data_IF_527674856101
#
_entry.id   IF_527674856101
#
_cell.length_a   1.000
_cell.length_b   1.000
_cell.length_c   1.000
_cell.angle_alpha   90.00
_cell.angle_beta   90.00
_cell.angle_gamma   90.00
#
_symmetry.space_group_name_H-M   'P 1'
#
loop_
_entity.id
_entity.type
_entity.pdbx_description
1 polymer ?
#
# COMPACT_ATOMS: atom_id res chain seq x y z
N UNK A 1 35.19 1.08 -12.73
CA UNK A 1 34.18 1.37 -12.45
C UNK A 1 34.16 -0.54 -13.24
N UNK A 2 32.86 -0.88 -12.14
CA UNK A 2 33.05 -2.52 -12.30
C UNK A 2 31.41 -2.38 -13.32
N UNK A 3 31.15 -2.94 -13.91
CA UNK A 3 30.40 -4.04 -14.53
C UNK A 3 29.27 -5.24 -13.81
N UNK A 4 28.60 -5.29 -13.33
CA UNK A 4 27.58 -6.75 -13.43
C UNK A 4 26.65 -6.64 -14.22
N UNK A 5 27.02 -8.37 -14.71
CA UNK A 5 25.60 -8.23 -15.93
C UNK A 5 24.73 -9.47 -15.13
N UNK A 6 23.47 -9.29 -14.77
CA UNK A 6 22.33 -9.73 -14.78
C UNK A 6 20.89 -9.94 -15.44
N UNK A 7 20.53 -11.16 -15.42
CA UNK A 7 18.65 -11.46 -15.86
C UNK A 7 17.99 -10.15 -15.28
N UNK A 8 18.04 -10.45 -13.93
CA UNK A 8 17.03 -9.07 -13.44
C UNK A 8 17.75 -8.29 -12.32
N UNK A 9 17.63 -6.74 -11.79
CA UNK A 9 17.78 -6.57 -11.65
C UNK A 9 17.16 -5.61 -10.69
N UNK A 10 16.74 -5.97 -9.48
CA UNK A 10 15.78 -5.72 -8.54
C UNK A 10 16.20 -4.59 -7.71
N UNK A 11 15.85 -3.09 -7.25
CA UNK A 11 15.88 -2.34 -6.51
C UNK A 11 15.15 -1.89 -5.55
N UNK A 12 15.86 -2.06 -4.44
CA UNK A 12 14.96 -1.59 -2.90
C UNK A 12 14.69 -3.23 -2.55
N UNK A 13 14.94 -3.28 -1.25
CA UNK A 13 14.92 -4.52 -0.65
C UNK A 13 13.93 -4.43 0.44
N UNK A 14 12.46 -3.80 0.44
CA UNK A 14 11.09 -3.73 0.77
C UNK A 14 10.60 -5.25 0.76
N UNK A 15 8.91 -5.03 0.76
CA UNK A 15 8.26 -6.54 0.61
C UNK A 15 8.27 -7.15 -1.09
N UNK A 16 8.05 -6.22 -1.83
CA UNK A 16 7.70 -6.04 -3.28
C UNK A 16 9.37 -6.60 -3.89
N UNK A 17 10.39 -5.94 -3.40
CA UNK A 17 11.59 -6.31 -4.29
C UNK A 17 12.05 -7.84 -3.19
N UNK A 18 12.12 -7.97 -2.33
CA UNK A 18 12.15 -9.19 -1.50
C UNK A 18 11.41 -10.12 -2.43
N UNK A 19 9.57 -9.99 -2.91
CA UNK A 19 9.33 -11.87 -3.37
C UNK A 19 9.84 -11.25 -4.89
N UNK A 20 9.74 -10.22 -5.68
CA UNK A 20 10.57 -10.20 -6.90
C UNK A 20 12.08 -11.26 -7.00
N UNK A 21 12.99 -10.73 -5.89
CA UNK A 21 13.96 -11.47 -6.17
C UNK A 21 14.53 -12.87 -5.61
N UNK A 22 13.29 -13.23 -4.46
CA UNK A 22 12.93 -15.04 -4.45
C UNK A 22 12.43 -15.69 -5.17
N UNK A 23 11.34 -14.62 -6.18
CA UNK A 23 10.65 -15.26 -7.32
C UNK A 23 11.69 -15.83 -8.35
N UNK A 24 12.70 -14.81 -8.92
CA UNK A 24 13.51 -14.46 -10.20
C UNK A 24 14.42 -16.06 -9.80
N UNK A 25 15.12 -16.18 -8.44
CA UNK A 25 15.92 -16.86 -7.97
C UNK A 25 15.28 -18.35 -8.03
N UNK A 26 14.45 -18.54 -7.60
CA UNK A 26 13.79 -19.71 -7.56
C UNK A 26 13.40 -20.28 -8.81
N UNK A 27 13.17 -19.51 -9.61
CA UNK A 27 13.06 -19.91 -11.35
C UNK A 27 13.87 -19.77 -12.46
N UNK A 28 15.46 -19.61 -11.15
CA UNK A 28 17.21 -20.09 -11.72
C UNK A 28 17.17 -18.68 -12.76
N UNK A 29 16.54 -17.83 -12.79
CA UNK A 29 17.35 -16.32 -12.83
C UNK A 29 18.74 -15.66 -12.09
N UNK A 30 19.82 -15.47 -12.94
CA UNK A 30 20.66 -14.80 -12.34
C UNK A 30 20.53 -13.12 -11.94
N UNK A 31 19.44 -13.07 -10.67
CA UNK A 31 19.43 -11.73 -9.97
C UNK A 31 19.76 -11.25 -8.79
N UNK A 32 20.22 -10.20 -9.05
CA UNK A 32 20.70 -8.60 -7.93
C UNK A 32 19.66 -7.94 -7.36
N UNK A 33 19.58 -8.34 -5.91
CA UNK A 33 18.84 -7.25 -5.15
C UNK A 33 19.47 -5.62 -4.80
N UNK A 34 18.98 -4.81 -4.99
CA UNK A 34 19.73 -3.69 -4.28
C UNK A 34 19.29 -3.00 -3.17
N UNK A 35 19.90 -2.97 -2.07
CA UNK A 35 19.17 -2.42 -0.91
C UNK A 35 20.20 -1.20 -0.63
N UNK A 36 19.31 0.15 -0.35
CA UNK A 36 20.38 1.22 -0.05
C UNK A 36 20.45 1.22 1.10
N UNK A 37 20.29 0.08 2.32
CA UNK A 37 20.53 0.15 3.62
C UNK A 37 21.96 -0.82 3.62
N UNK A 38 22.67 -0.41 5.28
CA UNK A 38 23.77 -1.58 5.63
C UNK A 38 22.91 -2.76 5.90
N UNK A 39 23.29 -3.50 5.97
CA UNK A 39 22.77 -5.35 6.62
C UNK A 39 21.96 -4.89 7.91
N UNK A 40 22.31 -4.39 8.82
CA UNK A 40 21.78 -4.30 10.36
C UNK A 40 20.34 -3.11 10.05
N UNK A 41 20.44 -2.16 9.20
CA UNK A 41 19.32 -1.35 9.01
C UNK A 41 18.34 -2.11 7.56
N UNK A 42 18.57 -3.29 7.04
CA UNK A 42 18.24 -3.79 6.13
C UNK A 42 16.19 -4.33 6.66
N UNK A 43 15.32 -3.87 5.81
CA UNK A 43 13.98 -4.24 6.38
C UNK A 43 13.33 -3.23 7.41
N UNK A 44 14.25 -2.16 7.68
CA UNK A 44 13.78 -1.02 8.96
C UNK A 44 12.88 -0.06 8.34
N UNK A 45 11.59 -0.33 7.60
CA UNK A 45 10.45 0.55 7.08
C UNK A 45 9.47 1.42 7.92
N UNK A 46 9.41 2.31 7.49
CA UNK A 46 8.10 3.21 8.38
C UNK A 46 6.67 2.24 8.12
N UNK A 47 5.72 1.29 9.36
CA UNK A 47 4.63 0.73 9.13
C UNK A 47 3.96 0.82 10.27
N UNK A 48 2.32 0.87 10.05
CA UNK A 48 1.90 0.39 11.56
C UNK A 48 1.84 -0.98 11.95
N UNK A 49 2.47 -1.64 10.95
CA UNK A 49 2.72 -3.33 11.82
C UNK A 49 1.72 -3.84 11.74
N UNK A 50 0.29 -3.24 11.04
CA UNK A 50 -1.12 -4.47 11.45
C UNK A 50 -0.87 -5.27 10.25
N UNK A 51 -1.33 -6.06 10.29
CA UNK A 51 -1.50 -7.54 8.90
C UNK A 51 -2.53 -8.27 9.19
N UNK A 52 -3.23 -8.52 8.11
CA UNK A 52 -4.14 -9.68 7.88
C UNK A 52 -3.32 -11.31 8.88
N UNK A 53 -4.15 -11.95 9.66
CA UNK A 53 -3.49 -12.99 10.02
C UNK A 53 -2.99 -14.26 9.62
N UNK A 54 -4.07 -13.98 8.23
CA UNK A 54 -4.13 -15.38 7.57
C UNK A 54 -3.91 -14.65 5.95
N UNK A 55 -3.06 -13.96 6.17
CA UNK A 55 -2.39 -13.21 4.09
C UNK A 55 -1.94 -14.61 3.79
N UNK A 56 -2.56 -14.71 2.85
CA UNK A 56 -1.64 -15.57 2.02
C UNK A 56 -0.53 -14.66 1.12
N UNK A 57 0.82 -15.41 1.09
CA UNK A 57 1.96 -14.95 0.49
C UNK A 57 2.14 -16.08 -0.69
N UNK A 58 2.61 -15.57 -1.91
CA UNK A 58 3.57 -16.39 -2.92
C UNK A 58 4.14 -17.31 -1.96
N UNK A 59 4.46 -18.15 -2.52
CA UNK A 59 4.93 -20.01 -1.81
C UNK A 59 6.22 -19.56 -2.34
N UNK A 60 7.14 -18.68 -2.11
CA UNK A 60 8.84 -18.53 -2.91
C UNK A 60 9.46 -18.03 -1.14
N UNK A 61 8.62 -18.02 -0.25
CA UNK A 61 9.47 -17.89 0.95
C UNK A 61 9.34 -18.61 2.09
N UNK A 62 9.50 -18.90 3.52
CA UNK A 62 9.39 -20.11 4.06
C UNK A 62 8.24 -18.70 5.24
N UNK A 63 7.28 -19.23 5.12
CA UNK A 63 5.93 -18.26 5.66
C UNK A 63 5.88 -18.64 7.40
N UNK A 64 6.24 -20.43 7.23
CA UNK A 64 6.37 -20.47 8.86
C UNK A 64 7.48 -19.72 9.77
N UNK A 65 8.68 -19.88 9.48
CA UNK A 65 9.65 -18.93 9.64
C UNK A 65 9.57 -17.64 9.51
N UNK A 66 8.99 -16.71 8.33
CA UNK A 66 8.39 -15.38 8.88
C UNK A 66 7.77 -15.12 9.83
N UNK A 67 6.62 -16.04 10.16
CA UNK A 67 5.57 -15.75 11.27
C UNK A 67 5.97 -16.50 12.53
N UNK A 68 6.96 -17.17 12.56
CA UNK A 68 7.56 -17.37 14.07
C UNK A 68 8.68 -16.38 14.50
N UNK A 69 9.25 -15.40 13.43
CA UNK A 69 10.32 -14.36 13.92
C UNK A 69 9.38 -13.07 13.58
N UNK A 70 8.43 -12.88 13.21
CA UNK A 70 7.90 -11.62 12.78
C UNK A 70 6.62 -11.04 13.42
N UNK A 71 6.20 -12.30 13.94
CA UNK A 71 4.83 -11.80 14.08
C UNK A 71 4.79 -11.63 15.50
N UNK A 72 4.31 -10.62 16.10
CA UNK A 72 4.66 -10.35 18.01
C UNK A 72 2.98 -10.35 18.46
N UNK A 73 2.58 -10.30 17.82
CA UNK A 73 0.52 -10.38 18.23
C UNK A 73 -0.28 -10.74 17.19
N UNK A 74 -0.69 -11.99 17.48
CA UNK A 74 -1.43 -12.75 16.53
C UNK A 74 -3.52 -12.89 17.01
N UNK A 75 -3.21 -11.94 18.55
CA UNK A 75 -4.64 -12.27 19.00
C UNK A 75 -5.48 -10.99 18.29
N UNK A 76 -5.34 -10.43 17.38
CA UNK A 76 -5.78 -9.49 16.96
C UNK A 76 -7.67 -9.44 16.33
N UNK A 77 -8.28 -9.71 16.99
CA UNK A 77 -9.66 -9.88 16.65
C UNK A 77 -11.24 -8.62 16.21
N UNK A 78 -10.32 -7.94 16.36
CA UNK A 78 -11.47 -6.14 16.33
C UNK A 78 -10.97 -5.00 15.59
N UNK A 79 -11.46 -4.03 14.88
CA UNK A 79 -11.31 -2.38 15.30
C UNK A 79 -11.41 -2.28 16.26
N UNK A 80 -10.91 -0.89 17.15
CA UNK A 80 -11.60 -0.21 17.64
C UNK A 80 -11.53 0.99 17.00
N UNK A 81 -12.53 1.83 17.02
CA UNK A 81 -13.09 2.97 16.51
C UNK A 81 -13.08 4.30 17.15
N UNK A 82 -11.94 5.07 17.83
CA UNK A 82 -12.27 6.12 18.76
C UNK A 82 -12.87 7.03 18.34
N UNK A 83 -13.97 7.32 19.04
CA UNK A 83 -14.97 8.52 18.10
C UNK A 83 -15.14 9.89 19.27
N UNK A 84 -14.42 11.01 18.99
CA UNK A 84 -14.13 12.28 19.50
C UNK A 84 -15.27 12.59 19.76
N UNK A 85 -16.55 11.91 19.52
CA UNK A 85 -17.58 13.01 19.58
C UNK A 85 -18.73 11.93 20.22
N UNK A 86 -18.44 10.71 20.70
CA UNK A 86 -19.63 9.69 21.22
C UNK A 86 -18.71 8.67 21.58
N UNK A 87 -20.07 7.47 22.05
CA UNK A 87 -19.27 6.48 22.10
C UNK A 87 -18.64 5.56 21.15
N UNK A 88 -17.28 5.22 21.80
CA UNK A 88 -16.11 4.21 20.77
C UNK A 88 -16.78 2.84 19.58
N UNK A 89 -16.50 2.91 18.61
CA UNK A 89 -17.23 1.56 17.75
C UNK A 89 -16.19 0.42 17.86
N UNK A 90 -16.75 -0.47 18.40
CA UNK A 90 -15.97 -1.85 18.43
C UNK A 90 -16.77 -2.57 17.02
N UNK A 91 -15.36 -2.98 16.30
CA UNK A 91 -15.56 -3.63 14.90
C UNK A 91 -15.37 -5.19 14.71
N UNK A 92 -15.91 -6.05 15.48
CA UNK A 92 -15.02 -7.99 15.66
C UNK A 92 -15.52 -7.97 14.08
N UNK A 93 -14.22 -8.65 14.43
CA UNK A 93 -13.55 -9.43 12.46
C UNK A 93 -14.42 -10.57 12.29
N UNK A 94 -15.25 -11.21 13.07
CA UNK A 94 -15.52 -12.66 12.89
C UNK A 94 -14.63 -13.69 12.94
N UNK A 95 -15.04 -14.64 11.91
CA UNK A 95 -14.15 -15.54 11.42
C UNK A 95 -12.53 -15.34 11.11
N UNK A 96 -12.36 -13.91 11.12
CA UNK A 96 -11.42 -13.15 10.39
C UNK A 96 -10.30 -12.91 11.51
N UNK A 97 -9.08 -12.71 11.24
CA UNK A 97 -8.24 -12.69 12.36
C UNK A 97 -7.20 -11.68 11.98
N UNK A 98 -6.73 -10.48 12.41
CA UNK A 98 -5.59 -9.24 12.54
C UNK A 98 -4.01 -10.03 12.82
N UNK A 99 -3.04 -9.61 12.87
CA UNK A 99 -2.36 -9.52 13.59
C UNK A 99 -0.98 -8.57 13.65
N UNK A 100 0.01 -8.24 14.36
CA UNK A 100 0.65 -7.17 14.70
C UNK A 100 2.05 -7.80 14.78
N UNK A 101 3.00 -6.90 13.64
CA UNK A 101 4.54 -7.60 13.18
C UNK A 101 5.28 -6.37 13.76
N UNK A 102 6.59 -7.30 14.18
CA UNK A 102 7.99 -6.46 14.12
C UNK A 102 8.20 -6.10 12.80
N UNK A 103 7.99 -5.16 12.48
CA UNK A 103 8.19 -4.53 11.05
C UNK A 103 9.99 -4.60 10.66
N UNK A 104 10.69 -4.06 11.79
CA UNK A 104 12.43 -4.35 11.21
C UNK A 104 12.43 -5.82 11.26
N UNK A 105 11.88 -7.49 12.27
CA UNK A 105 12.69 -8.45 12.08
C UNK A 105 11.97 -8.78 10.76
N UNK A 106 10.28 -8.78 10.33
CA UNK A 106 10.01 -8.90 9.49
C UNK A 106 10.91 -8.96 7.71
N UNK A 107 11.00 -7.47 7.78
CA UNK A 107 12.26 -7.40 6.95
C UNK A 107 12.99 -7.98 6.67
N UNK A 108 13.74 -7.75 7.84
CA UNK A 108 15.30 -8.71 7.98
C UNK A 108 14.80 -9.78 7.42
N UNK A 109 13.79 -10.67 8.04
CA UNK A 109 13.85 -12.38 7.36
C UNK A 109 13.47 -11.97 5.89
N UNK A 110 12.61 -11.35 5.05
CA UNK A 110 12.28 -11.16 4.04
C UNK A 110 13.85 -11.12 2.83
N UNK A 111 14.60 -10.41 3.64
CA UNK A 111 15.93 -10.21 3.04
C UNK A 111 16.99 -11.41 2.94
N UNK A 112 16.84 -12.05 4.33
CA UNK A 112 17.50 -13.54 4.74
C UNK A 112 16.62 -14.69 3.58
N UNK A 113 15.52 -14.69 3.49
CA UNK A 113 14.95 -15.50 2.78
C UNK A 113 14.97 -15.40 0.58
N UNK A 114 15.67 -14.41 0.64
CA UNK A 114 15.56 -14.05 -0.99
C UNK A 114 16.83 -14.59 -1.31
N UNK A 115 18.32 -14.56 -0.02
CA UNK A 115 19.59 -14.75 -0.12
C UNK A 115 19.98 -15.83 0.08
N UNK A 116 18.84 -16.86 1.09
CA UNK A 116 19.01 -18.67 1.16
C UNK A 116 18.23 -18.85 0.23
N UNK A 117 17.28 -18.40 -0.89
CA UNK A 117 16.89 -19.20 -2.19
C UNK A 117 17.62 -19.07 -3.62
N UNK A 118 18.67 -17.92 -3.09
CA UNK A 118 19.72 -17.30 -4.37
C UNK A 118 19.86 -16.45 -5.28
N UNK A 119 19.22 -15.51 -4.33
CA UNK A 119 19.04 -14.02 -4.69
C UNK A 119 20.20 -13.60 -4.37
N UNK A 120 21.40 -12.57 -4.92
CA UNK A 120 22.62 -11.56 -4.74
C UNK A 120 22.23 -10.48 -4.21
N UNK A 121 21.76 -10.97 -2.72
CA UNK A 121 21.43 -9.16 -2.27
C UNK A 121 22.79 -8.43 -1.78
N UNK A 122 22.59 -7.39 -1.98
CA UNK A 122 23.69 -5.93 -1.94
C UNK A 122 23.37 -4.58 -1.22
N UNK A 123 23.68 -4.83 0.14
CA UNK A 123 23.62 -3.76 0.59
C UNK A 123 24.30 -3.06 0.41
N UNK A 124 23.90 -1.70 1.41
CA UNK A 124 24.72 -0.32 0.83
C UNK A 124 25.00 -0.03 -0.48
N UNK A 125 23.91 -0.11 -1.17
CA UNK A 125 23.66 -0.07 -2.57
C UNK A 125 22.90 1.26 -3.15
N UNK A 126 23.47 2.06 -3.39
CA UNK A 126 22.56 3.45 -3.70
C UNK A 126 22.52 3.42 -5.15
N UNK A 127 21.40 3.13 -5.71
CA UNK A 127 20.68 3.31 -7.01
C UNK A 127 21.09 4.86 -7.19
N UNK A 128 21.41 5.06 -8.31
CA UNK A 128 21.56 6.80 -8.85
C UNK A 128 20.62 6.98 -10.23
N UNK A 129 21.08 6.24 -11.06
CA UNK A 129 21.00 6.42 -12.34
C UNK A 129 20.28 5.25 -13.21
N UNK A 130 19.64 5.63 -14.29
CA UNK A 130 19.36 4.14 -14.95
C UNK A 130 19.99 4.18 -16.54
N UNK A 131 19.97 3.00 -17.12
CA UNK A 131 20.45 2.97 -18.63
C UNK A 131 19.58 2.36 -19.12
N UNK A 132 19.74 3.32 -20.26
CA UNK A 132 18.74 2.89 -21.37
C UNK A 132 18.74 2.78 -22.77
N UNK A 133 18.37 2.50 -23.49
CA UNK A 133 18.86 2.92 -24.95
C UNK A 133 17.58 2.52 -26.12
N UNK A 134 16.43 2.69 -25.91
CA UNK A 134 14.83 2.63 -26.38
C UNK A 134 13.87 1.70 -25.43
N UNK A 135 14.91 0.89 -24.19
CA UNK A 135 14.38 0.32 -23.29
C UNK A 135 15.53 0.50 -22.27
N UNK A 136 15.18 0.39 -21.32
CA UNK A 136 15.67 -0.06 -19.77
C UNK A 136 16.38 -1.34 -19.78
N UNK A 137 17.79 -1.01 -19.83
CA UNK A 137 18.79 -2.35 -19.76
C UNK A 137 19.85 -2.10 -18.13
N UNK A 138 19.31 -1.45 -17.40
CA UNK A 138 20.10 -1.66 -16.14
C UNK A 138 19.83 -0.27 -15.51
N UNK A 139 21.24 -0.39 -14.42
CA UNK A 139 20.92 0.71 -13.38
C UNK A 139 22.35 0.57 -13.36
N UNK A 140 22.87 2.28 -12.79
CA UNK A 140 24.18 2.94 -11.87
C UNK A 140 23.62 3.08 -10.47
N UNK A 141 25.02 2.40 -9.94
CA UNK A 141 24.63 2.68 -8.12
C UNK A 141 25.98 3.17 -7.85
N UNK A 142 25.96 3.46 -6.76
CA UNK A 142 27.16 3.55 -5.45
C UNK A 142 27.34 2.29 -4.62
N UNK A 143 28.15 1.51 -4.60
CA UNK A 143 28.20 0.53 -3.52
C UNK A 143 29.45 0.24 -2.86
N UNK A 144 29.15 0.18 -1.58
CA UNK A 144 30.81 0.82 -0.38
C UNK A 144 31.29 2.27 -0.84
N UNK A 145 31.07 3.03 -1.87
CA UNK A 145 31.49 4.15 -2.37
C UNK A 145 32.45 4.22 -3.51
N UNK A 146 32.09 3.03 -3.99
CA UNK A 146 32.80 2.53 -5.49
C UNK A 146 31.49 2.84 -6.40
N UNK A 147 31.44 3.20 -7.50
CA UNK A 147 30.81 2.94 -8.48
C UNK A 147 30.31 1.63 -9.73
N UNK A 148 29.31 1.20 -9.29
CA UNK A 148 28.90 -0.16 -10.31
C UNK A 148 27.84 0.06 -11.25
N UNK A 149 28.05 -0.64 -12.22
CA UNK A 149 27.55 -0.51 -13.20
C UNK A 149 26.43 -2.28 -13.47
N UNK A 150 25.31 -2.36 -13.61
CA UNK A 150 24.21 -3.28 -13.53
C UNK A 150 23.84 -3.03 -14.86
N UNK A 151 23.97 -4.44 -15.72
CA UNK A 151 23.11 -4.23 -16.65
C UNK A 151 22.14 -5.52 -16.40
N UNK A 152 21.18 -5.07 -16.76
CA UNK A 152 20.36 -6.40 -17.02
C UNK A 152 19.05 -6.55 -18.23
N UNK A 153 18.62 -7.40 -18.15
CA UNK A 153 17.55 -7.76 -19.26
C UNK A 153 15.69 -6.89 -18.72
N UNK A 154 15.85 -6.67 -17.21
CA UNK A 154 14.55 -6.47 -16.99
C UNK A 154 15.10 -6.19 -15.45
N UNK A 155 14.60 -4.61 -15.43
CA UNK A 155 14.90 -3.75 -14.16
C UNK A 155 13.36 -3.86 -13.18
N UNK A 156 13.54 -4.56 -12.31
CA UNK A 156 12.10 -4.24 -10.83
C UNK A 156 12.49 -3.04 -10.61
N UNK A 157 11.70 -1.84 -10.06
CA UNK A 157 11.65 -0.86 -9.37
C UNK A 157 10.96 -1.10 -8.20
N UNK A 158 11.13 -1.52 -7.19
CA UNK A 158 10.83 -2.03 -5.49
C UNK A 158 11.17 -0.91 -5.35
N UNK A 159 11.72 0.60 -5.33
CA UNK A 159 12.24 1.41 -4.33
C UNK A 159 11.30 2.29 -3.41
N UNK A 160 10.14 1.90 -3.79
CA UNK A 160 9.00 2.11 -2.78
C UNK A 160 8.54 3.55 -3.23
N UNK A 161 8.03 4.48 -2.52
CA UNK A 161 7.15 5.82 -2.66
C UNK A 161 7.87 6.91 -2.99
N UNK A 162 7.70 7.47 -4.45
CA UNK A 162 8.48 8.97 -4.78
C UNK A 162 9.42 7.95 -5.67
N UNK A 163 9.69 6.81 -6.67
CA UNK A 163 11.10 6.16 -7.07
C UNK A 163 11.69 7.17 -8.02
N UNK A 164 12.71 7.36 -7.62
CA UNK A 164 13.88 8.39 -8.06
C UNK A 164 13.95 7.27 -9.41
N UNK A 165 14.01 5.89 -9.69
CA UNK A 165 14.12 5.22 -10.57
C UNK A 165 13.10 5.85 -12.17
N UNK A 166 11.92 6.31 -11.38
CA UNK A 166 10.87 7.00 -12.41
C UNK A 166 10.94 8.41 -12.78
N UNK A 167 11.68 8.92 -11.91
CA UNK A 167 12.33 10.39 -12.24
C UNK A 167 13.91 10.52 -13.35
N UNK A 168 14.14 8.96 -13.74
CA UNK A 168 15.49 9.14 -14.49
C UNK A 168 15.02 8.08 -15.27
N UNK A 169 14.34 7.63 -15.71
CA UNK A 169 13.18 6.73 -16.76
C UNK A 169 13.22 7.64 -18.27
N UNK A 170 12.87 7.69 -19.29
CA UNK A 170 12.43 8.21 -20.48
C UNK A 170 11.25 7.27 -20.67
N UNK A 171 9.66 7.18 -20.24
CA UNK A 171 8.82 7.04 -20.89
C UNK A 171 7.99 7.34 -21.82
N UNK A 172 8.61 8.18 -22.78
CA UNK A 172 7.83 8.86 -23.90
C UNK A 172 7.34 7.42 -24.96
N UNK A 173 6.40 7.31 -25.49
CA UNK A 173 6.14 6.13 -26.53
C UNK A 173 6.02 5.03 -25.43
N UNK A 174 5.97 5.21 -24.46
CA UNK A 174 5.14 4.01 -23.23
C UNK A 174 3.62 3.78 -22.85
N UNK A 175 2.98 3.32 -22.09
CA UNK A 175 2.15 3.25 -21.51
C UNK A 175 2.05 3.25 -19.93
N UNK A 176 3.29 3.58 -19.48
CA UNK A 176 4.11 3.41 -18.50
C UNK A 176 2.75 4.96 -17.60
N UNK A 177 2.41 4.45 -16.53
CA UNK A 177 1.55 5.73 -15.61
C UNK A 177 2.58 6.62 -15.03
N UNK A 178 2.62 7.77 -15.95
CA UNK A 178 3.97 9.06 -15.56
C UNK A 178 2.57 10.04 -14.59
N UNK A 179 1.22 10.19 -14.64
CA UNK A 179 0.30 10.69 -13.81
C UNK A 179 0.86 10.76 -11.95
N UNK A 180 1.69 11.24 -11.19
CA UNK A 180 2.70 11.40 -10.52
C UNK A 180 2.21 12.67 -9.80
N UNK A 181 1.56 13.26 -8.82
CA UNK A 181 1.29 14.58 -7.78
C UNK A 181 1.20 14.04 -6.46
N UNK A 182 2.16 15.01 -5.65
CA UNK A 182 1.92 15.03 -4.44
C UNK A 182 0.57 14.57 -3.70
N UNK A 183 -0.59 15.10 -4.00
CA UNK A 183 -1.50 14.79 -3.52
C UNK A 183 -2.53 13.61 -3.80
N UNK A 184 -1.16 12.57 -4.33
CA UNK A 184 -1.35 10.94 -4.46
C UNK A 184 -1.01 10.95 -3.35
N UNK A 185 -0.58 10.74 -2.39
CA UNK A 185 0.18 10.57 -0.82
C UNK A 185 -0.09 11.11 -0.01
N UNK A 186 0.38 10.00 1.09
CA UNK A 186 0.14 10.62 2.32
C UNK A 186 1.56 10.24 3.16
N UNK A 187 1.60 11.71 4.14
CA UNK A 187 2.95 11.26 4.81
C UNK A 187 2.39 10.69 6.08
N UNK A 188 3.33 9.66 6.76
CA UNK A 188 3.07 9.01 7.99
C UNK A 188 3.95 9.25 9.22
N UNK A 189 3.75 9.15 10.17
CA UNK A 189 4.98 9.19 11.51
C UNK A 189 4.33 7.94 12.35
N UNK A 190 5.62 7.28 12.87
CA UNK A 190 5.05 6.04 14.03
C UNK A 190 6.39 6.45 14.63
N UNK A 191 5.63 6.18 15.97
CA UNK A 191 7.04 5.35 17.34
C UNK A 191 6.23 4.36 17.82
N UNK A 192 7.08 3.47 18.19
CA UNK A 192 7.31 2.18 18.61
C UNK A 192 7.49 2.43 19.84
N UNK A 193 6.74 2.44 21.37
CA UNK A 193 6.45 2.67 22.36
C UNK A 193 6.27 1.74 23.72
N UNK A 194 7.12 1.56 24.23
CA UNK A 194 6.66 0.90 25.47
C UNK A 194 6.64 1.32 26.56
N UNK A 195 5.17 1.12 27.22
CA UNK A 195 3.87 1.25 28.13
C UNK A 195 4.17 0.99 29.03
N UNK A 196 4.18 1.63 30.69
CA UNK A 196 4.90 1.30 32.05
C UNK A 196 3.69 -0.04 32.48
N UNK A 197 2.75 0.19 32.02
CA UNK A 197 1.54 -0.96 32.38
C UNK A 197 0.68 -1.63 31.15
N UNK A 198 0.35 -3.07 31.26
CA UNK A 198 -0.61 -3.31 30.04
C UNK A 198 -1.55 -2.44 29.91
N UNK A 199 -1.67 -2.54 28.47
CA UNK A 199 -3.00 -1.66 27.96
C UNK A 199 -4.12 -2.76 27.71
N UNK A 200 -5.63 -2.77 27.75
CA UNK A 200 -6.74 -3.04 27.40
C UNK A 200 -7.32 -3.92 26.16
N UNK A 201 -6.90 -3.18 25.20
CA UNK A 201 -6.78 -3.37 24.28
C UNK A 201 -5.62 -4.16 23.00
N UNK A 202 -5.18 -5.13 23.78
CA UNK A 202 -3.88 -5.82 23.08
C UNK A 202 -4.58 -6.99 21.99
N UNK A 203 -6.16 -7.15 22.02
CA UNK A 203 -6.57 -7.78 20.95
C UNK A 203 -7.13 -6.49 19.87
N UNK A 204 -7.31 -5.68 19.96
CA UNK A 204 -7.51 -4.77 18.84
C UNK A 204 -6.58 -3.56 18.00
N UNK A 205 -7.08 -3.53 16.78
CA UNK A 205 -6.29 -2.53 16.27
C UNK A 205 -7.21 -1.08 16.23
N UNK A 206 -6.51 -0.02 16.73
CA UNK A 206 -7.15 0.92 17.16
C UNK A 206 -6.90 2.22 16.51
N UNK A 207 -8.14 3.23 15.78
CA UNK A 207 -7.84 4.29 15.07
C UNK A 207 -8.67 5.43 15.70
N UNK A 208 -8.32 6.21 15.73
CA UNK A 208 -8.83 7.81 15.98
C UNK A 208 -8.63 8.72 15.01
N UNK A 209 -9.93 9.31 14.30
CA UNK A 209 -9.96 10.70 13.37
C UNK A 209 -8.66 11.53 13.76
N UNK A 210 -7.81 11.92 12.78
CA UNK A 210 -7.68 13.48 13.02
C UNK A 210 -8.39 14.62 12.38
N UNK A 211 -8.00 16.11 13.16
CA UNK A 211 -8.61 16.84 12.42
C UNK A 211 -8.82 17.22 11.13
N UNK A 212 -7.45 16.71 10.58
CA UNK A 212 -7.01 16.75 9.06
C UNK A 212 -7.94 15.23 7.96
N UNK A 213 -7.58 15.06 6.77
CA UNK A 213 -8.73 13.70 6.85
C UNK A 213 -7.23 13.06 6.91
N UNK A 214 -7.15 11.89 7.56
CA UNK A 214 -6.02 11.12 8.21
C UNK A 214 -6.50 10.51 9.28
N UNK A 215 -5.54 9.52 9.84
CA UNK A 215 -5.85 8.63 11.37
C UNK A 215 -4.76 8.85 11.89
N UNK A 216 -5.00 8.53 13.34
CA UNK A 216 -4.15 8.38 14.49
C UNK A 216 -4.09 6.19 14.80
N UNK A 217 -3.01 5.93 14.68
CA UNK A 217 -3.74 4.34 15.06
C UNK A 217 -2.84 3.68 16.56
N UNK A 218 -3.20 2.84 17.27
CA UNK A 218 -2.29 2.20 18.43
C UNK A 218 -2.17 0.49 17.84
N UNK A 219 -1.13 0.38 17.46
CA UNK A 219 -1.61 -1.63 17.26
C UNK A 219 -0.08 -1.77 18.10
N UNK A 220 -1.00 -2.69 18.99
CA UNK A 220 -0.37 -3.68 20.32
C UNK A 220 0.97 -4.52 19.13
N UNK A 221 2.07 -4.66 19.68
CA UNK A 221 2.81 -5.47 19.15
C UNK A 221 2.54 -6.67 20.61
N UNK A 222 2.64 -6.42 21.40
CA UNK A 222 1.69 -6.99 23.07
C UNK A 222 1.10 -5.68 23.96
N UNK A 223 0.48 -6.39 24.76
CA UNK A 223 0.11 -5.59 26.29
C UNK A 223 1.30 -4.35 26.21
N UNK A 224 2.07 -4.34 26.07
CA UNK A 224 3.38 -3.24 26.74
C UNK A 224 4.02 -2.44 25.21
N UNK A 225 3.83 -2.94 24.18
CA UNK A 225 4.83 -2.27 23.32
C UNK A 225 3.78 -2.27 22.06
N UNK A 226 3.81 -1.08 21.83
CA UNK A 226 2.48 -0.51 21.17
C UNK A 226 3.19 0.46 19.74
N UNK A 227 3.01 0.12 18.41
CA UNK A 227 3.08 1.17 17.15
C UNK A 227 2.35 2.36 17.70
N UNK A 228 2.62 3.80 17.79
CA UNK A 228 1.43 4.52 17.67
C UNK A 228 2.33 5.38 16.81
N UNK A 229 1.15 6.03 15.70
CA UNK A 229 1.05 6.81 14.34
C UNK A 229 0.16 7.56 13.97
N UNK A 230 0.36 8.21 12.96
CA UNK A 230 -0.26 8.91 11.96
C UNK A 230 0.30 9.29 10.97
N UNK A 231 -1.20 9.46 9.99
CA UNK A 231 -1.25 9.53 8.37
C UNK A 231 -2.31 10.41 7.81
N UNK A 232 -1.87 11.55 6.83
CA UNK A 232 -2.77 12.46 6.68
C UNK A 232 -2.41 12.24 4.91
N UNK A 233 -3.55 12.95 4.58
CA UNK A 233 -3.00 13.55 2.82
C UNK A 233 -2.57 14.60 2.78
N UNK A 234 -1.18 14.70 1.89
CA UNK A 234 -0.52 15.57 1.60
C UNK A 234 -0.99 16.89 0.81
N UNK A 235 -1.77 16.39 0.26
CA UNK A 235 -3.17 17.95 -0.30
C UNK A 235 -3.84 18.18 0.22
N UNK A 236 -3.53 18.78 1.92
CA UNK A 236 -3.95 19.37 3.12
C UNK A 236 -2.62 20.56 3.48
N UNK A 237 -2.99 21.65 4.25
CA UNK A 237 -1.65 22.39 4.58
C UNK A 237 -0.62 21.35 5.10
N UNK A 238 0.30 21.46 5.39
CA UNK A 238 1.55 21.40 6.14
C UNK A 238 0.92 20.81 8.01
N UNK A 239 1.14 19.89 8.02
CA UNK A 239 0.51 19.61 9.37
C UNK A 239 1.65 19.15 10.49
N UNK A 240 2.30 19.04 11.19
CA UNK A 240 2.82 19.00 12.36
C UNK A 240 3.34 17.09 12.55
N UNK A 241 2.77 16.48 12.23
CA UNK A 241 2.68 15.33 12.28
C UNK A 241 2.99 14.53 13.67
N UNK A 242 4.32 14.97 14.13
CA UNK A 242 5.32 14.62 15.55
C UNK A 242 4.32 15.41 16.35
N UNK A 243 3.70 16.27 16.28
CA UNK A 243 3.05 17.38 17.59
C UNK A 243 2.00 16.87 17.86
N UNK A 244 1.03 16.77 16.15
CA UNK A 244 -0.15 15.82 16.46
C UNK A 244 -0.06 14.59 17.06
N UNK A 245 1.21 13.48 16.92
CA UNK A 245 1.20 12.21 18.11
C UNK A 245 1.09 12.48 19.28
N UNK A 246 2.58 13.26 19.42
CA UNK A 246 2.24 13.73 21.09
C UNK A 246 1.27 14.21 21.44
N UNK A 247 0.42 15.33 21.51
CA UNK A 247 -0.27 15.95 21.83
C UNK A 247 -1.27 14.66 22.08
N UNK A 248 -1.62 14.29 21.56
CA UNK A 248 -2.73 12.74 21.51
C UNK A 248 -2.16 11.97 22.31
N UNK A 249 -0.59 11.42 22.80
CA UNK A 249 -0.10 10.57 23.64
C UNK A 249 -0.72 11.28 24.84
N UNK A 250 0.02 12.07 25.29
CA UNK A 250 -0.33 13.41 26.22
C UNK A 250 -1.59 13.42 26.82
N UNK A 251 -2.78 12.98 26.36
CA UNK A 251 -4.19 13.07 26.77
C UNK A 251 -4.58 11.67 27.04
N UNK A 252 -3.57 10.51 26.63
CA UNK A 252 -3.77 9.48 27.46
C UNK A 252 -3.29 8.70 27.89
N UNK A 253 -3.64 7.93 29.31
CA UNK A 253 -3.08 7.57 30.84
C UNK A 253 -1.82 6.57 30.30
N UNK A 254 -2.50 5.73 29.58
CA UNK A 254 -1.21 4.86 29.03
C UNK A 254 0.20 4.77 28.81
N UNK A 255 -0.06 6.13 27.79
CA UNK A 255 1.38 6.49 27.81
C UNK A 255 2.25 7.38 28.83
N UNK A 256 1.36 7.35 29.83
CA UNK A 256 2.03 8.12 31.12
C UNK A 256 3.11 7.24 31.39
N UNK A 257 4.54 8.29 31.55
CA UNK A 257 6.18 7.22 32.14
C UNK A 257 6.42 6.58 30.72
N UNK A 258 5.82 6.75 29.70
CA UNK A 258 5.88 5.52 28.35
C UNK A 258 7.98 6.03 28.12
N UNK A 259 8.24 4.79 27.35
CA UNK A 259 9.89 5.40 26.70
C UNK A 259 9.22 4.75 25.21
N UNK A 260 9.71 5.49 24.46
CA UNK A 260 10.32 5.45 22.61
C UNK A 260 11.50 4.64 22.39
N UNK A 261 10.93 3.47 21.57
CA UNK A 261 11.99 2.75 21.41
C UNK A 261 12.31 2.62 19.90
N UNK A 262 11.85 3.23 18.65
CA UNK A 262 11.83 3.75 17.56
C UNK A 262 10.61 4.48 17.23
N UNK A 263 11.51 5.10 15.94
CA UNK A 263 10.50 6.54 14.92
C UNK A 263 11.01 6.41 13.95
N UNK A 264 9.54 6.13 13.10
CA UNK A 264 9.86 6.29 11.75
C UNK A 264 9.42 7.18 10.58
N UNK A 265 9.21 7.56 9.92
CA UNK A 265 8.47 8.51 8.61
C UNK A 265 8.09 7.57 7.72
N UNK A 266 7.85 8.22 6.76
CA UNK A 266 7.38 7.82 5.17
C UNK A 266 6.21 9.11 4.52
N UNK A 267 6.54 8.72 3.36
CA UNK A 267 5.12 8.95 2.10
C UNK A 267 4.62 7.55 2.27
N UNK A 268 3.96 7.24 1.72
CA UNK A 268 2.96 6.00 0.84
C UNK A 268 1.86 6.59 -0.35
N UNK A 269 1.56 5.72 -1.09
CA UNK A 269 0.62 6.26 -1.88
C UNK A 269 -0.80 5.72 -1.61
N UNK A 270 -1.54 6.55 -1.38
CA UNK A 270 -2.89 6.86 -1.38
C UNK A 270 -3.83 7.23 -2.56
N UNK A 271 -3.54 6.19 -3.60
CA UNK A 271 -3.85 5.95 -4.94
C UNK A 271 -4.92 5.40 -5.42
N UNK A 272 -4.99 5.03 -6.71
CA UNK A 272 -5.32 3.54 -7.20
C UNK A 272 -3.87 3.37 -7.87
N UNK A 273 -3.65 1.71 -8.11
CA UNK A 273 -2.86 1.46 -8.73
C UNK A 273 -2.34 2.38 -10.17
N UNK A 274 -0.69 2.25 -10.25
CA UNK A 274 -0.41 2.61 -11.86
C UNK A 274 -1.84 2.12 -12.43
N UNK A 275 -1.88 2.65 -13.84
CA UNK A 275 -2.88 2.30 -15.43
C UNK A 275 -2.15 1.27 -15.59
N UNK A 276 -0.73 1.46 -15.67
CA UNK A 276 0.24 0.34 -16.15
C UNK A 276 1.28 1.11 -15.72
N UNK A 277 2.76 -0.34 -15.35
CA UNK A 277 3.52 -0.23 -14.65
C UNK A 277 4.32 -1.20 -15.12
N UNK A 278 4.76 -1.10 -16.29
CA UNK A 278 5.77 -1.63 -17.19
C UNK A 278 6.12 -0.37 -18.41
N UNK A 279 7.22 -0.99 -18.67
CA UNK A 279 8.03 -0.32 -20.43
C UNK A 279 9.06 -1.41 -20.69
N UNK A 280 9.35 -0.83 -21.62
CA UNK A 280 10.57 -1.87 -22.23
C UNK A 280 11.69 -2.00 -21.13
N UNK A 281 11.83 -3.47 -21.09
CA UNK A 281 12.91 -3.81 -19.80
C UNK A 281 12.59 -3.15 -18.77
N UNK A 282 11.36 -2.40 -18.24
CA UNK A 282 11.28 -2.14 -16.70
C UNK A 282 9.52 -2.21 -16.05
N UNK A 283 9.73 -2.98 -14.44
CA UNK A 283 8.14 -2.88 -14.34
C UNK A 283 8.62 -2.45 -12.67
N UNK A 284 7.84 -1.73 -12.41
CA UNK A 284 7.38 -0.96 -11.04
C UNK A 284 6.62 -1.99 -10.06
N UNK A 285 6.97 -2.32 -9.13
CA UNK A 285 5.98 -2.96 -7.98
C UNK A 285 5.92 -2.11 -6.69
N UNK A 286 4.96 -2.88 -5.68
CA UNK A 286 4.67 -2.30 -4.31
C UNK A 286 4.34 -0.66 -4.51
N UNK A 287 5.22 0.22 -3.59
CA UNK A 287 4.85 1.27 -3.45
C UNK A 287 4.71 2.36 -4.68
N UNK A 288 6.06 1.80 -5.13
CA UNK A 288 6.46 2.05 -6.42
C UNK A 288 5.42 2.46 -7.96
N UNK A 289 4.42 1.37 -7.74
CA UNK A 289 3.54 1.55 -8.80
C UNK A 289 1.99 1.67 -8.31
N UNK A 290 1.79 2.06 -6.75
CA UNK A 290 0.67 2.60 -6.16
C UNK A 290 0.37 1.61 -4.97
N UNK A 291 0.81 0.11 -5.35
CA UNK A 291 -0.24 -1.30 -4.99
C UNK A 291 -0.74 -0.96 -3.26
N UNK A 292 -1.09 0.03 -2.19
CA UNK A 292 -1.41 0.16 -1.12
C UNK A 292 -2.89 0.34 -1.40
N UNK A 293 -3.28 -0.10 -0.47
CA UNK A 293 -4.95 -0.02 -0.19
C UNK A 293 -5.10 1.90 0.06
N UNK A 294 -5.78 2.09 -0.51
CA UNK A 294 -5.69 3.87 -0.14
C UNK A 294 -6.04 4.63 0.75
N UNK A 295 -7.58 3.60 1.86
CA UNK A 295 -8.34 3.81 2.36
C UNK A 295 -7.61 3.57 3.96
N UNK A 296 -6.46 2.04 3.77
CA UNK A 296 -6.25 2.17 5.12
C UNK A 296 -4.61 1.83 4.97
N UNK A 297 -3.79 2.44 4.17
CA UNK A 297 -2.56 2.38 3.96
C UNK A 297 -1.70 0.63 4.06
N UNK A 298 -2.65 -0.13 3.97
CA UNK A 298 -1.78 -1.54 4.13
C UNK A 298 -1.55 -2.25 2.59
N UNK A 299 -0.70 -2.53 2.64
CA UNK A 299 0.56 -2.71 1.34
C UNK A 299 1.11 -3.65 1.15
N UNK A 300 1.81 -4.77 2.16
CA UNK A 300 1.98 -5.69 2.24
C UNK A 300 1.50 -6.87 1.50
N UNK A 301 0.40 -7.31 1.72
CA UNK A 301 -0.34 -8.42 0.56
C UNK A 301 0.21 -8.17 -1.12
N UNK A 302 -0.16 -7.08 -1.37
CA UNK A 302 -0.22 -6.58 -2.29
C UNK A 302 1.08 -6.40 -3.43
N UNK A 303 2.19 -5.96 -2.62
CA UNK A 303 3.69 -5.29 -2.72
C UNK A 303 4.32 -6.99 -2.53
N UNK A 304 3.73 -7.90 -1.86
CA UNK A 304 4.40 -9.20 -1.94
C UNK A 304 3.92 -10.49 -3.51
N UNK A 305 2.41 -9.90 -3.79
CA UNK A 305 1.81 -10.93 -4.93
C UNK A 305 2.23 -10.05 -5.66
N UNK A 306 2.67 -8.56 -6.47
CA UNK A 306 2.67 -7.95 -7.50
C UNK A 306 4.43 -8.21 -7.70
N UNK A 307 5.54 -8.39 -6.61
CA UNK A 307 6.97 -8.57 -7.06
C UNK A 307 6.85 -9.85 -7.34
N UNK A 308 6.06 -10.94 -6.71
CA UNK A 308 6.45 -12.29 -7.65
C UNK A 308 5.55 -12.17 -8.79
N UNK A 309 4.56 -11.28 -9.23
CA UNK A 309 4.36 -11.91 -10.48
C UNK A 309 5.30 -11.14 -11.47
N UNK A 310 5.45 -9.63 -11.10
CA UNK A 310 6.72 -9.15 -11.68
C UNK A 310 7.80 -9.63 -12.26
N UNK A 311 8.55 -10.63 -10.89
CA UNK A 311 9.46 -11.64 -11.41
C UNK A 311 9.12 -12.96 -12.66
N UNK A 312 8.09 -13.63 -12.46
CA UNK A 312 7.59 -14.44 -12.92
C UNK A 312 7.41 -13.81 -14.48
N UNK A 313 6.57 -12.64 -14.89
CA UNK A 313 6.47 -12.28 -16.22
C UNK A 313 7.96 -12.34 -16.51
N UNK A 314 8.82 -11.32 -15.96
CA UNK A 314 9.82 -11.13 -16.61
C UNK A 314 10.87 -12.50 -16.64
N UNK A 315 10.78 -13.11 -15.86
CA UNK A 315 10.80 -14.57 -16.62
C UNK A 315 11.08 -15.33 -17.71
N UNK A 316 9.75 -14.73 -18.00
CA UNK A 316 8.44 -15.60 -19.58
C UNK A 316 9.27 -14.61 -20.27
N UNK A 317 8.86 -13.07 -20.27
CA UNK A 317 9.53 -12.25 -21.38
C UNK A 317 11.73 -12.66 -21.42
N UNK A 318 12.31 -13.04 -20.84
CA UNK A 318 13.33 -13.05 -20.67
C UNK A 318 13.47 -14.74 -21.92
N UNK A 319 12.87 -15.57 -21.47
CA UNK A 319 13.23 -16.88 -22.31
C UNK A 319 12.57 -17.17 -23.56
N UNK A 320 11.62 -15.83 -23.81
CA UNK A 320 11.36 -15.79 -25.34
C UNK A 320 12.27 -14.51 -25.92
N UNK A 321 12.97 -13.91 -25.10
CA UNK A 321 14.19 -13.03 -25.73
C UNK A 321 13.69 -11.84 -25.99
N UNK A 322 12.36 -11.13 -25.59
CA UNK A 322 11.59 -10.30 -25.80
C UNK A 322 11.20 -9.63 -24.66
N UNK A 323 12.21 -8.41 -24.12
CA UNK A 323 11.37 -7.85 -22.72
C UNK A 323 10.75 -6.75 -23.00
N UNK A 324 9.95 -6.02 -24.39
CA UNK A 324 8.91 -5.14 -24.61
C UNK A 324 7.67 -5.35 -23.53
N UNK A 325 7.26 -4.20 -24.13
CA UNK A 325 6.05 -4.03 -23.45
C UNK A 325 4.59 -4.83 -23.30
N UNK A 326 4.79 -5.61 -24.55
CA UNK A 326 3.75 -6.34 -24.88
C UNK A 326 3.77 -7.58 -23.94
N UNK A 327 5.15 -8.42 -23.85
CA UNK A 327 5.80 -9.07 -23.00
C UNK A 327 5.65 -9.33 -21.80
N UNK A 328 5.88 -7.67 -21.40
CA UNK A 328 5.37 -7.70 -19.94
C UNK A 328 3.98 -7.27 -19.36
N UNK A 329 3.38 -7.00 -20.61
CA UNK A 329 1.57 -6.46 -20.20
C UNK A 329 0.92 -7.30 -19.31
N UNK A 330 1.43 -8.67 -19.25
CA UNK A 330 0.53 -9.66 -18.14
C UNK A 330 0.31 -9.48 -16.68
N UNK A 331 1.54 -8.60 -16.33
CA UNK A 331 1.98 -8.52 -15.06
C UNK A 331 0.91 -7.13 -14.82
N UNK A 332 0.63 -6.44 -16.08
CA UNK A 332 -0.78 -5.49 -15.62
C UNK A 332 -1.58 -5.87 -15.35
N UNK A 333 -2.48 -6.76 -16.47
CA UNK A 333 -3.38 -7.36 -16.52
C UNK A 333 -3.41 -8.52 -15.09
N UNK A 334 -2.37 -8.80 -14.14
CA UNK A 334 -2.47 -9.55 -13.25
C UNK A 334 -2.86 -8.61 -11.80
N UNK A 335 -2.18 -7.67 -11.68
CA UNK A 335 -2.35 -6.26 -10.87
C UNK A 335 -3.88 -6.43 -10.72
N UNK A 336 -4.14 -5.62 -12.07
CA UNK A 336 -5.70 -4.72 -11.98
C UNK A 336 -6.69 -5.65 -11.84
N UNK A 337 -6.70 -6.79 -12.23
CA UNK A 337 -7.85 -8.06 -12.11
C UNK A 337 -7.93 -8.64 -10.56
N UNK A 338 -6.47 -8.84 -9.89
CA UNK A 338 -6.68 -9.25 -8.64
C UNK A 338 -6.91 -8.07 -7.15
N UNK A 339 -6.28 -7.00 -7.18
CA UNK A 339 -6.31 -6.05 -6.04
C UNK A 339 -6.58 -4.45 -6.96
N UNK A 340 -6.14 -4.41 -7.49
CA UNK A 340 -6.57 -2.97 -8.78
C UNK A 340 -7.73 -2.43 -8.92
N UNK A 341 -8.73 -3.23 -9.17
CA UNK A 341 -9.75 -3.08 -9.05
C UNK A 341 -10.74 -2.78 -7.98
N UNK A 342 -9.95 -3.47 -6.89
CA UNK A 342 -10.28 -2.95 -5.41
C UNK A 342 -10.64 -1.79 -4.96
N UNK A 343 -8.94 -1.40 -5.30
CA UNK A 343 -7.95 0.05 -4.92
C UNK A 343 -8.46 1.23 -5.31
N UNK A 344 -8.88 0.76 -7.25
CA UNK A 344 -9.39 1.88 -7.88
C UNK A 344 -11.02 2.15 -6.82
N UNK A 345 -11.83 0.92 -7.26
CA UNK A 345 -12.96 1.33 -5.83
C UNK A 345 -12.80 2.16 -4.67
N UNK A 346 -11.77 1.78 -4.01
CA UNK A 346 -11.55 2.55 -2.54
C UNK A 346 -11.36 3.71 -2.74
N UNK A 347 -9.87 4.09 -3.87
CA UNK A 347 -9.61 5.60 -3.90
C UNK A 347 -10.92 6.28 -4.55
N UNK A 348 -12.13 5.96 -5.18
CA UNK A 348 -13.49 6.65 -5.00
C UNK A 348 -14.03 7.58 -3.95
N UNK A 349 -13.67 6.60 -2.30
CA UNK A 349 -14.55 6.62 -1.44
C UNK A 349 -13.46 7.35 -0.41
N UNK A 350 -11.84 7.92 -1.48
CA UNK A 350 -10.98 8.73 -0.22
C UNK A 350 -11.02 9.67 -1.20
N UNK A 351 -11.26 10.50 -2.78
CA UNK A 351 -11.87 11.08 -3.12
C UNK A 351 -13.09 12.00 -1.83
N UNK A 352 -14.00 11.23 -2.23
CA UNK A 352 -15.14 11.91 -1.98
C UNK A 352 -15.05 12.31 -0.31
N UNK A 353 -14.20 11.55 0.46
CA UNK A 353 -13.67 11.86 1.55
C UNK A 353 -13.31 13.07 1.93
N UNK A 354 -12.45 13.49 1.05
CA UNK A 354 -11.56 14.66 0.69
C UNK A 354 -12.46 15.31 0.56
N UNK A 355 -13.64 15.70 0.04
CA UNK A 355 -14.32 16.78 -0.10
C UNK A 355 -15.11 17.14 0.66
N UNK A 356 -15.21 16.31 2.22
CA UNK A 356 -16.10 16.34 3.02
C UNK A 356 -15.10 17.20 4.66
N UNK A 357 -15.52 17.87 5.52
CA UNK A 357 -15.07 17.85 6.64
C UNK A 357 -14.59 16.65 7.25
N UNK A 358 -13.83 16.48 8.06
CA UNK A 358 -13.53 15.40 9.23
C UNK A 358 -14.59 14.68 9.98
N UNK A 359 -15.33 15.91 10.61
CA UNK A 359 -16.55 16.08 11.10
C UNK A 359 -17.77 15.50 10.69
N UNK A 360 -18.23 15.89 9.40
CA UNK A 360 -18.96 15.48 8.61
C UNK A 360 -18.84 13.93 8.12
N UNK A 361 -17.65 13.72 8.09
CA UNK A 361 -17.33 12.11 7.81
C UNK A 361 -17.26 11.16 8.91
N UNK A 362 -17.16 11.93 10.26
CA UNK A 362 -16.87 11.32 11.88
C UNK A 362 -18.31 10.81 11.46
N UNK A 363 -19.46 11.62 11.74
CA UNK A 363 -20.87 11.50 11.88
C UNK A 363 -21.49 10.48 10.98
N UNK A 364 -21.30 10.13 9.37
CA UNK A 364 -21.43 9.41 8.98
C UNK A 364 -20.47 7.93 8.97
N UNK A 365 -19.54 7.63 9.68
CA UNK A 365 -19.03 6.68 9.38
C UNK A 365 -19.12 5.74 11.14
N UNK A 366 -19.96 6.74 11.62
CA UNK A 366 -20.14 6.52 13.22
C UNK A 366 -21.99 5.83 12.77
N UNK A 367 -22.48 6.41 11.76
CA UNK A 367 -23.96 6.25 11.68
C UNK A 367 -23.99 4.86 10.92
N UNK A 368 -23.01 4.42 10.39
CA UNK A 368 -23.02 3.03 9.53
C UNK A 368 -22.77 2.12 10.05
N UNK A 369 -23.31 0.63 9.98
CA UNK A 369 -22.76 -0.70 10.47
C UNK A 369 -21.96 -1.11 10.21
N UNK A 370 -20.86 -1.56 11.38
CA UNK A 370 -19.31 -1.88 11.34
C UNK A 370 -19.40 -2.65 10.07
N UNK A 371 -20.26 -4.02 9.71
CA UNK A 371 -19.84 -4.57 8.37
C UNK A 371 -19.84 -3.90 6.98
N UNK A 372 -20.64 -2.76 7.11
CA UNK A 372 -20.73 -2.14 6.03
C UNK A 372 -19.28 -1.29 6.18
N UNK A 373 -18.17 -1.04 7.34
CA UNK A 373 -17.05 -0.23 7.65
C UNK A 373 -16.31 -1.15 6.36
N UNK A 374 -16.15 -2.47 7.48
CA UNK A 374 -15.44 -3.87 6.97
C UNK A 374 -15.85 -4.02 5.39
N UNK A 375 -16.79 -4.31 4.78
CA UNK A 375 -16.83 -4.23 3.08
C UNK A 375 -16.06 -2.94 2.47
N UNK A 376 -16.83 -1.68 2.67
CA UNK A 376 -16.13 -0.77 2.49
C UNK A 376 -14.52 -0.52 2.10
N UNK A 377 -13.99 -0.41 3.13
CA UNK A 377 -12.26 -0.60 3.43
C UNK A 377 -11.16 -1.56 3.49
N UNK A 378 -12.00 -2.71 3.02
CA UNK A 378 -11.26 -4.17 3.30
C UNK A 378 -11.56 -4.68 2.19
N UNK A 379 -12.83 -6.14 2.11
CA UNK A 379 -12.18 -7.08 0.87
C UNK A 379 -13.14 -6.34 -0.28
N UNK A 380 -14.19 -5.71 -0.40
CA UNK A 380 -15.25 -5.47 -1.37
C UNK A 380 -14.50 -4.35 -2.13
N UNK A 381 -14.21 -3.09 -1.41
CA UNK A 381 -14.24 -1.89 -2.17
C UNK A 381 -15.40 -1.20 -2.64
N UNK A 382 -17.12 -2.05 -1.92
CA UNK A 382 -17.82 -1.48 -1.97
C UNK A 382 -19.02 -1.81 -0.72
N UNK A 383 -20.29 -1.33 -0.73
CA UNK A 383 -20.79 -2.30 0.04
C UNK A 383 -22.22 -2.62 -0.81
N UNK A 384 -22.43 -3.52 -0.21
CA UNK A 384 -23.72 -4.41 -0.36
C UNK A 384 -24.32 -4.74 0.87
N UNK A 385 -26.01 -4.31 0.99
CA UNK A 385 -26.66 -4.52 2.01
C UNK A 385 -27.88 -5.26 1.27
N UNK A 386 -28.57 -6.51 1.76
CA UNK A 386 -30.35 -7.16 1.36
C UNK A 386 -30.98 -6.05 1.78
N UNK A 387 -31.91 -6.16 1.05
CA UNK A 387 -32.76 -5.84 0.98
C UNK A 387 -33.31 -4.92 2.54
N UNK A 388 -33.99 -5.76 3.28
CA UNK A 388 -34.53 -5.56 4.81
C UNK A 388 -32.73 -4.54 5.33
N UNK A 389 -31.83 -5.04 4.78
CA UNK A 389 -30.80 -4.33 5.86
C UNK A 389 -30.09 -2.67 5.34
N UNK A 390 -30.71 -2.44 3.86
CA UNK A 390 -31.23 -1.88 3.56
C UNK A 390 -31.82 -0.41 4.22
N UNK A 391 -33.20 -1.27 4.35
CA UNK A 391 -33.95 -0.44 4.93
C UNK A 391 -34.09 0.05 6.35
N UNK A 392 -33.34 -0.95 6.85
CA UNK A 392 -33.18 -1.02 8.72
C UNK A 392 -31.94 0.39 9.05
N UNK A 393 -30.70 0.16 7.88
CA UNK A 393 -29.79 1.07 7.82
C UNK A 393 -29.98 2.08 7.33
N UNK A 394 -31.03 2.36 6.32
CA UNK A 394 -31.31 3.98 5.60
C UNK A 394 -32.14 4.35 7.21
N UNK A 395 -33.15 3.73 8.04
CA UNK A 395 -33.87 4.68 8.69
C UNK A 395 -33.25 4.97 10.29
N UNK A 396 -31.63 4.15 10.61
CA UNK A 396 -30.90 4.44 11.42
C UNK A 396 -30.19 5.78 11.27
N UNK A 397 -29.52 5.38 9.65
CA UNK A 397 -28.45 6.36 9.17
C UNK A 397 -29.42 7.54 9.38
N UNK A 398 -30.43 7.81 8.68
CA UNK A 398 -31.37 8.85 8.29
C UNK A 398 -31.69 9.59 10.32
N UNK A 399 -31.61 8.74 11.03
CA UNK A 399 -31.84 9.62 12.49
C UNK A 399 -30.51 10.34 12.65
N UNK A 400 -29.75 9.26 12.72
CA UNK A 400 -27.80 9.86 13.56
C UNK A 400 -27.59 11.02 12.68
N UNK A 401 -28.02 10.50 11.53
CA UNK A 401 -27.28 11.79 10.41
C UNK A 401 -28.23 13.01 9.93
N UNK A 402 -29.39 13.68 11.03
CA UNK A 402 -30.20 14.67 10.45
C UNK A 402 -29.10 15.88 10.16
N UNK A 403 -28.93 16.63 8.82
CA UNK A 403 -28.93 17.27 8.57
C UNK A 403 -27.37 17.05 7.75
N UNK A 404 -27.20 15.97 6.95
CA UNK A 404 -25.89 15.48 5.95
C UNK A 404 -26.96 14.50 5.13
N UNK A 405 -27.97 15.18 4.66
CA UNK A 405 -28.90 14.36 3.53
C UNK A 405 -27.80 13.74 1.95
N UNK A 406 -27.54 15.28 1.82
CA UNK A 406 -26.88 15.70 -0.07
C UNK A 406 -25.43 14.27 0.62
N UNK A 407 -24.04 14.42 1.76
CA UNK A 407 -23.34 13.71 1.74
C UNK A 407 -23.29 11.77 1.93
N UNK A 408 -24.50 11.73 2.76
CA UNK A 408 -25.11 10.31 2.30
C UNK A 408 -25.89 9.94 0.79
N UNK A 409 -26.44 11.41 0.28
CA UNK A 409 -26.67 10.62 -1.17
C UNK A 409 -25.14 10.17 -2.28
N UNK A 410 -24.62 11.27 -2.29
CA UNK A 410 -23.24 11.11 -2.69
C UNK A 410 -22.57 10.23 -2.22
N UNK A 411 -22.64 9.15 -1.39
CA UNK A 411 -21.77 8.42 -0.78
C UNK A 411 -22.76 7.54 -1.55
N UNK A 412 -23.89 6.89 -1.55
CA UNK A 412 -24.62 6.38 -2.32
C UNK A 412 -24.70 6.19 -3.90
N UNK A 413 -24.27 7.47 -4.18
CA UNK A 413 -23.83 7.87 -5.64
C UNK A 413 -22.28 7.26 -6.18
N UNK A 414 -21.38 7.59 -5.46
CA UNK A 414 -20.06 6.98 -5.12
C UNK A 414 -19.65 5.15 -5.06
N UNK A 415 -21.07 4.76 -4.20
CA UNK A 415 -20.86 3.28 -4.33
C UNK A 415 -21.00 2.94 -5.31
N UNK A 416 -22.21 3.41 -6.23
CA UNK A 416 -22.61 2.92 -7.33
C UNK A 416 -21.35 2.96 -8.38
N UNK A 417 -20.59 4.23 -8.35
CA UNK A 417 -19.58 4.16 -9.35
C UNK A 417 -18.81 3.18 -9.15
N UNK A 418 -18.40 3.17 -7.62
CA UNK A 418 -17.07 2.11 -7.78
C UNK A 418 -17.69 1.20 -8.15
N UNK A 419 -18.90 0.33 -8.19
CA UNK A 419 -19.18 -1.16 -9.14
C UNK A 419 -18.95 -0.80 -10.26
N UNK A 420 -19.70 0.33 -10.77
CA UNK A 420 -19.13 0.25 -12.23
C UNK A 420 -17.86 0.69 -12.84
N UNK A 421 -16.59 0.92 -12.28
CA UNK A 421 -15.40 1.05 -12.07
C UNK A 421 -14.73 -0.39 -11.67
N UNK A 422 -15.31 -1.10 -11.17
CA UNK A 422 -14.95 -3.02 -11.15
C UNK A 422 -15.23 -3.39 -12.52
N UNK A 423 -16.32 -2.98 -12.61
CA UNK A 423 -16.72 -3.51 -14.09
C UNK A 423 -15.73 -3.32 -15.20
N UNK A 424 -15.58 -2.29 -14.75
CA UNK A 424 -14.37 -1.23 -16.25
C UNK A 424 -12.97 -2.20 -15.72
N UNK A 425 -12.83 -2.55 -14.84
CA UNK A 425 -11.63 -3.12 -14.26
C UNK A 425 -11.29 -4.67 -14.68
N UNK A 426 -12.48 -5.30 -14.65
CA UNK A 426 -12.60 -6.88 -14.83
C UNK A 426 -12.58 -6.63 -16.43
N UNK A 427 -12.51 -5.51 -17.58
CA UNK A 427 -12.22 -5.74 -18.82
C UNK A 427 -11.03 -5.16 -19.12
N UNK A 428 -9.84 -4.80 -17.84
CA UNK A 428 -9.04 -4.71 -18.34
C UNK A 428 -7.56 -5.28 -19.90
N UNK A 429 -7.41 -4.49 -20.37
CA UNK A 429 -6.74 -5.00 -21.44
C UNK A 429 -5.53 -6.07 -21.61
N UNK A 430 -5.76 -7.30 -22.32
CA UNK A 430 -5.04 -8.20 -22.42
C UNK A 430 -3.26 -7.73 -23.25
N UNK A 431 -3.51 -6.58 -23.63
CA UNK A 431 -2.13 -6.10 -24.45
C UNK A 431 -2.33 -4.20 -24.19
N UNK A 432 -1.04 -4.03 -24.88
CA UNK A 432 -0.87 -2.66 -24.65
C UNK A 432 -2.21 -1.45 -25.92
N UNK A 433 -2.82 -2.20 -26.85
CA UNK A 433 -3.35 -2.12 -27.96
C UNK A 433 -4.67 -1.45 -27.54
N UNK A 434 -4.74 -2.34 -26.08
CA UNK A 434 -6.33 -1.63 -25.66
C UNK A 434 -6.33 -0.59 -24.73
N UNK A 435 -5.46 -0.47 -24.54
CA UNK A 435 -5.31 0.36 -23.00
C UNK A 435 -6.08 1.78 -23.19
N UNK A 436 -5.73 2.21 -24.33
CA UNK A 436 -6.23 4.17 -24.19
C UNK A 436 -7.78 4.23 -24.43
N UNK A 437 -8.81 2.58 -25.26
CA UNK A 437 -10.10 2.55 -25.08
C UNK A 437 -10.62 2.13 -23.68
N UNK A 438 -9.57 1.13 -22.90
CA UNK A 438 -10.01 0.72 -21.51
C UNK A 438 -10.00 2.03 -20.49
N UNK A 439 -8.64 3.24 -20.76
CA UNK A 439 -8.55 4.44 -20.12
C UNK A 439 -9.83 5.34 -19.96
N UNK A 440 -10.29 5.60 -21.26
CA UNK A 440 -11.10 6.41 -21.43
C UNK A 440 -12.50 6.16 -21.29
N UNK A 441 -12.88 4.34 -21.17
CA UNK A 441 -14.44 4.04 -20.17
C UNK A 441 -13.56 4.48 -18.51
N UNK A 442 -12.72 4.14 -17.82
CA UNK A 442 -12.35 4.48 -17.16
C UNK A 442 -12.92 6.00 -16.10
N UNK A 443 -11.78 7.22 -17.23
CA UNK A 443 -12.03 8.52 -17.29
C UNK A 443 -13.32 8.88 -16.94
N UNK A 444 -14.07 8.29 -17.97
CA UNK A 444 -15.46 8.85 -17.84
C UNK A 444 -16.28 8.83 -16.29
N UNK A 445 -16.05 7.64 -15.82
CA UNK A 445 -16.43 7.23 -14.27
C UNK A 445 -15.55 7.92 -13.39
N UNK A 446 -14.53 8.54 -13.56
CA UNK A 446 -13.47 9.64 -12.73
C UNK A 446 -14.29 11.09 -12.84
N UNK A 447 -14.66 11.57 -14.32
CA UNK A 447 -15.18 12.44 -14.10
C UNK A 447 -16.57 12.56 -13.44
N UNK A 448 -17.62 11.13 -13.95
CA UNK A 448 -18.77 11.64 -12.72
C UNK A 448 -18.58 11.48 -10.98
N UNK A 449 -17.48 10.78 -10.89
CA UNK A 449 -17.39 10.65 -9.61
C UNK A 449 -16.93 12.34 -9.23
N UNK A 450 -16.15 13.05 -9.32
CA UNK A 450 -15.54 14.75 -9.42
C UNK A 450 -16.78 15.60 -9.42
N UNK A 451 -17.52 15.31 -10.43
CA UNK A 451 -19.03 15.72 -10.35
C UNK A 451 -19.95 15.50 -9.20
N UNK A 452 -20.42 14.70 -8.77
CA UNK A 452 -20.87 14.04 -7.84
C UNK A 452 -20.67 14.58 -6.41
N UNK A 453 -19.22 14.68 -6.52
CA UNK A 453 -18.65 15.04 -4.76
C UNK A 453 -18.06 16.72 -4.62
N UNK A 454 -17.75 17.18 -5.72
CA UNK A 454 -17.25 18.26 -5.85
C UNK A 454 -16.05 18.47 -5.72
N UNK A 455 -15.13 17.28 -5.53
CA UNK A 455 -14.03 17.48 -5.22
C UNK A 455 -12.68 18.23 -6.10
N UNK A 456 -11.59 18.50 -5.55
CA UNK A 456 -10.56 18.32 -7.00
C UNK A 456 -10.12 17.84 -7.44
N UNK A 457 -9.49 17.74 -8.95
CA UNK A 457 -9.31 16.16 -9.14
C UNK A 457 -8.08 15.91 -8.71
N UNK A 458 -7.89 14.49 -8.77
CA UNK A 458 -6.44 13.84 -8.40
C UNK A 458 -5.35 13.44 -9.05
N UNK A 459 -6.07 13.46 -10.32
CA UNK A 459 -5.77 12.73 -11.66
C UNK A 459 -5.78 13.41 -12.90
#
# INVERSE_FOLDING_TARGET
MTTETRDIVVVGGGTAGCFAAATAAQEGLDVALLERKSEDEGGHIACGDAIKGKSTFPDVIDRDYLREEAFTNENIQRALFLNPKGEDIDIPFGDASGAVVDRKRYGEVLLEEADRVGADVHYDTVVQDVTQNGQVTGVTATREGDRVEYDADVVVDAAGSLSLLQDKTDFEGTTFDTNVDYSQFCSAYREVIEVPEPVDYDDAIVFKPTAELGYLWYFPRSDRIINAGLGFQMNKPSFPLVDVLKDDLETRDEFEGATVKDKLGAALPTRRPYDSAVAPGYMAVGDAAGHVNPTTGGGIPGAAKAGHWAATVAGEAIADGDVGEDNLWEYNERVQRDFGKRFAAMDLFNIYGGAHSVDEMTDIVTALPGQMLIDLMGKKGSASLSLAGKLKTGVVTAVKTRGHWGTLYEAYQVNKLATRLKDVYDEYPTSPSGFEDWKADRDEIMDDVYAVTGADPKY
#
